data_IF_671418387077
#
_entry.id   IF_671418387077
#
_cell.length_a   1.000
_cell.length_b   1.000
_cell.length_c   1.000
_cell.angle_alpha   90.00
_cell.angle_beta   90.00
_cell.angle_gamma   90.00
#
_symmetry.space_group_name_H-M   'P 1'
#
loop_
_entity.id
_entity.type
_entity.pdbx_description
1 polymer ?
#
# COMPACT_ATOMS: atom_id res chain seq x y z
N UNK A 1 -5.97 79.18 32.85
CA UNK A 1 -6.32 78.36 31.81
C UNK A 1 -6.74 79.38 30.73
N UNK A 2 -6.50 79.20 29.22
CA UNK A 2 -6.38 79.73 28.26
C UNK A 2 -5.88 78.63 27.14
N UNK A 3 -6.04 79.15 25.56
CA UNK A 3 -7.34 79.47 24.68
C UNK A 3 -7.95 78.46 24.46
N UNK A 4 -8.86 78.00 23.16
CA UNK A 4 -9.22 79.19 21.59
C UNK A 4 -7.73 78.84 20.96
N UNK A 5 -8.32 78.63 19.18
CA UNK A 5 -9.06 78.94 18.34
C UNK A 5 -8.89 77.64 17.39
N UNK A 6 -9.58 77.13 16.22
CA UNK A 6 -9.89 77.76 14.73
C UNK A 6 -8.72 78.23 14.06
N UNK A 7 -8.83 78.01 12.83
CA UNK A 7 -9.65 77.64 12.10
C UNK A 7 -8.69 76.54 11.05
N UNK A 8 -9.17 76.17 9.50
CA UNK A 8 -9.35 76.56 8.50
C UNK A 8 -9.39 75.40 7.46
N UNK A 9 -10.33 75.17 6.67
CA UNK A 9 -10.48 75.13 5.47
C UNK A 9 -9.73 74.96 4.36
N UNK A 10 -9.53 74.09 2.74
CA UNK A 10 -10.51 74.51 1.67
C UNK A 10 -10.58 73.69 0.83
N UNK A 11 -11.47 73.55 0.12
CA UNK A 11 -11.58 72.76 -1.45
C UNK A 11 -10.42 71.89 -2.36
N UNK A 12 -11.05 71.44 -2.94
CA UNK A 12 -11.44 70.75 -3.95
C UNK A 12 -11.85 70.49 -5.26
N UNK A 13 -12.80 70.02 -5.99
CA UNK A 13 -12.75 70.21 -7.55
C UNK A 13 -12.43 67.99 -7.75
N UNK A 14 -13.41 68.27 -9.29
CA UNK A 14 -13.91 66.28 -9.47
C UNK A 14 -13.44 66.32 -10.55
N UNK A 15 -13.76 64.77 -11.31
CA UNK A 15 -13.54 64.32 -12.99
C UNK A 15 -12.71 63.85 -13.61
N UNK A 16 -12.59 62.98 -13.91
CA UNK A 16 -11.80 61.80 -14.84
C UNK A 16 -11.74 62.19 -16.73
N UNK A 17 -10.66 61.87 -17.34
CA UNK A 17 -10.87 60.44 -18.43
C UNK A 17 -9.78 60.66 -19.48
N UNK A 18 -9.11 59.81 -19.53
CA UNK A 18 -8.60 59.52 -20.90
C UNK A 18 -7.18 59.47 -20.91
N UNK A 19 -5.90 58.25 -20.89
CA UNK A 19 -6.10 57.68 -21.92
C UNK A 19 -4.66 57.67 -23.16
N UNK A 20 -4.12 56.63 -22.95
CA UNK A 20 -3.31 56.17 -24.46
C UNK A 20 -1.83 57.18 -24.98
N UNK A 21 -0.75 56.49 -25.04
CA UNK A 21 -0.10 56.63 -26.00
C UNK A 21 0.75 58.10 -26.36
N UNK A 22 2.20 58.05 -26.66
CA UNK A 22 3.28 57.08 -27.21
C UNK A 22 4.52 57.20 -26.90
N UNK A 23 4.97 56.08 -27.10
CA UNK A 23 6.69 55.82 -27.40
C UNK A 23 8.05 57.11 -27.58
N UNK A 24 8.51 56.74 -26.74
CA UNK A 24 10.45 56.90 -27.09
C UNK A 24 11.30 55.92 -26.47
N UNK A 25 12.17 54.90 -27.46
CA UNK A 25 13.01 54.38 -26.00
C UNK A 25 14.49 54.38 -26.12
N UNK A 26 14.71 53.71 -24.70
CA UNK A 26 16.16 52.78 -24.76
C UNK A 26 16.34 52.03 -23.85
N UNK A 27 16.51 51.10 -24.05
CA UNK A 27 17.16 49.64 -22.93
C UNK A 27 17.17 50.30 -21.45
N UNK A 28 17.21 48.90 -21.36
CA UNK A 28 17.44 47.51 -21.06
C UNK A 28 16.64 46.04 -21.31
N UNK A 29 17.42 45.32 -22.11
CA UNK A 29 16.90 43.89 -22.42
C UNK A 29 17.10 42.49 -21.75
N UNK A 30 16.10 42.23 -21.11
CA UNK A 30 16.16 40.69 -20.59
C UNK A 30 14.82 40.13 -20.62
N UNK A 31 14.49 39.34 -21.92
CA UNK A 31 12.34 38.79 -21.76
C UNK A 31 12.62 37.65 -22.01
N UNK A 32 12.08 37.21 -21.40
CA UNK A 32 11.52 35.65 -21.55
C UNK A 32 10.56 34.78 -22.87
N UNK A 33 11.21 34.25 -23.71
CA UNK A 33 10.98 33.62 -24.90
C UNK A 33 10.24 32.46 -24.30
N UNK A 34 9.01 32.28 -25.01
CA UNK A 34 8.26 30.70 -25.06
C UNK A 34 8.28 29.95 -26.35
N UNK A 35 9.08 29.10 -26.84
CA UNK A 35 8.89 28.61 -28.02
C UNK A 35 9.36 27.25 -27.72
N UNK A 36 8.75 26.14 -28.67
CA UNK A 36 7.95 24.66 -28.54
C UNK A 36 9.06 23.95 -29.24
N UNK A 37 8.82 22.34 -29.22
CA UNK A 37 9.71 21.41 -29.73
C UNK A 37 11.20 20.95 -29.37
N UNK A 38 11.43 19.55 -29.72
CA UNK A 38 10.67 18.38 -30.29
C UNK A 38 10.76 17.31 -28.77
N UNK A 39 10.20 15.96 -29.45
CA UNK A 39 10.15 15.10 -28.12
C UNK A 39 11.40 14.46 -28.14
N UNK A 40 11.82 13.17 -27.07
CA UNK A 40 12.35 11.92 -26.97
C UNK A 40 12.84 11.73 -25.78
N UNK A 41 13.37 10.79 -25.02
CA UNK A 41 14.26 9.99 -24.54
C UNK A 41 14.65 10.79 -23.14
N UNK A 42 14.84 10.86 -21.58
CA UNK A 42 15.33 11.11 -20.45
C UNK A 42 14.78 9.68 -19.63
N UNK A 43 16.36 8.82 -19.30
CA UNK A 43 15.78 7.96 -18.48
C UNK A 43 15.98 8.47 -17.04
N UNK A 44 15.25 8.87 -16.53
CA UNK A 44 15.21 9.13 -14.42
C UNK A 44 15.66 7.92 -14.13
N UNK A 45 16.47 8.26 -13.60
CA UNK A 45 16.95 7.15 -12.63
C UNK A 45 16.42 7.14 -11.13
N UNK A 46 15.21 6.88 -10.80
CA UNK A 46 14.35 7.33 -9.59
C UNK A 46 15.15 6.46 -8.31
N UNK A 47 16.14 7.57 -7.30
CA UNK A 47 16.71 6.96 -5.89
C UNK A 47 15.88 7.86 -5.26
N UNK A 48 15.20 6.49 -5.01
CA UNK A 48 13.88 6.40 -3.65
C UNK A 48 14.64 6.07 -2.41
N UNK A 49 13.97 6.80 -1.74
CA UNK A 49 14.27 6.98 -0.27
C UNK A 49 13.29 6.26 1.24
N UNK A 50 12.95 5.29 1.48
CA UNK A 50 11.96 4.49 2.16
C UNK A 50 12.56 4.01 3.78
N UNK A 51 11.41 4.35 4.58
CA UNK A 51 11.68 4.24 6.16
C UNK A 51 11.15 2.71 6.61
N UNK A 52 11.46 1.46 6.16
CA UNK A 52 10.81 0.27 6.43
C UNK A 52 11.67 -0.29 7.29
N UNK A 53 10.64 -1.56 7.74
CA UNK A 53 11.27 -2.42 8.69
C UNK A 53 11.02 -3.58 7.42
N UNK A 54 12.73 -3.96 7.66
CA UNK A 54 12.96 -5.50 6.85
C UNK A 54 11.96 -6.86 7.64
N UNK A 55 11.12 -7.36 6.55
CA UNK A 55 10.42 -9.01 7.38
C UNK A 55 10.95 -10.14 7.01
N UNK A 56 12.10 -10.21 6.11
CA UNK A 56 12.91 -11.32 5.45
C UNK A 56 14.18 -11.00 4.57
N UNK A 57 15.27 -12.03 4.49
CA UNK A 57 16.18 -11.94 3.27
C UNK A 57 16.54 -12.91 3.17
N UNK A 58 16.66 -13.47 2.08
CA UNK A 58 17.16 -14.43 1.45
C UNK A 58 18.36 -14.39 0.23
N UNK A 59 19.13 -15.45 0.57
CA UNK A 59 20.58 -15.57 -0.49
C UNK A 59 19.81 -16.40 -1.78
N UNK A 60 20.03 -15.59 -3.08
CA UNK A 60 19.26 -16.44 -4.57
C UNK A 60 20.06 -16.23 -5.57
N UNK A 61 21.62 -16.96 -5.66
CA UNK A 61 22.83 -17.02 -6.27
C UNK A 61 23.25 -15.78 -5.94
N UNK A 62 23.65 -15.25 -6.72
CA UNK A 62 24.72 -13.85 -6.64
C UNK A 62 24.16 -12.23 -5.79
N UNK A 63 22.76 -12.43 -5.18
CA UNK A 63 21.95 -11.79 -4.15
C UNK A 63 21.62 -12.32 -3.43
N UNK A 64 20.98 -10.95 -2.68
CA UNK A 64 20.13 -11.17 -1.14
C UNK A 64 18.95 -10.31 -1.60
N UNK A 65 17.34 -11.14 -1.43
CA UNK A 65 15.88 -10.86 -1.96
C UNK A 65 15.63 -10.26 -0.71
N UNK A 66 15.20 -9.45 -0.53
CA UNK A 66 14.56 -8.49 0.74
C UNK A 66 13.26 -8.23 0.56
N UNK A 67 12.74 -7.85 1.78
CA UNK A 67 11.17 -8.38 1.91
C UNK A 67 10.74 -6.62 3.00
N UNK A 68 9.81 -6.41 2.83
CA UNK A 68 9.63 -4.72 3.63
C UNK A 68 8.14 -4.74 4.10
N UNK A 69 8.10 -4.26 5.05
CA UNK A 69 6.60 -4.13 5.99
C UNK A 69 5.76 -3.06 4.78
N UNK A 70 6.22 -1.94 4.86
CA UNK A 70 5.44 -1.11 4.41
C UNK A 70 5.11 -1.02 2.42
N UNK A 71 5.99 -1.56 1.97
CA UNK A 71 5.94 -2.19 0.34
C UNK A 71 6.04 -3.79 0.19
N UNK A 72 4.93 -3.51 -0.84
CA UNK A 72 5.21 -5.15 -1.08
C UNK A 72 5.80 -5.49 -1.85
N UNK A 73 6.64 -4.86 -2.83
CA UNK A 73 7.67 -4.69 -3.65
C UNK A 73 8.72 -5.81 -3.32
N UNK A 74 9.54 -6.29 -4.12
CA UNK A 74 10.85 -7.08 -4.04
C UNK A 74 11.90 -6.23 -4.51
N UNK A 75 12.96 -6.04 -2.97
CA UNK A 75 13.94 -5.79 -3.09
C UNK A 75 15.10 -6.10 -3.32
N UNK A 76 16.08 -5.95 -4.17
CA UNK A 76 17.39 -6.93 -4.51
C UNK A 76 18.79 -6.14 -3.55
N UNK A 77 19.58 -7.09 -3.15
CA UNK A 77 20.85 -6.41 -2.74
C UNK A 77 21.90 -7.62 -3.35
N UNK A 78 22.93 -6.81 -4.21
CA UNK A 78 23.94 -8.21 -4.24
C UNK A 78 25.12 -8.42 -3.21
N UNK A 79 25.46 -9.66 -3.29
CA UNK A 79 26.45 -10.60 -2.61
C UNK A 79 27.73 -10.13 -2.95
N UNK A 80 27.91 -8.79 -2.42
CA UNK A 80 29.59 -8.81 -2.69
C UNK A 80 29.81 -7.84 -1.22
N UNK A 81 31.44 -7.29 -1.31
CA UNK A 81 32.15 -7.47 -0.15
C UNK A 81 31.88 -5.89 -0.07
N UNK A 82 31.21 -4.29 -0.89
CA UNK A 82 30.67 -3.22 -0.41
C UNK A 82 29.44 -3.44 0.01
N UNK A 83 28.92 -4.69 0.33
CA UNK A 83 27.33 -4.43 0.76
C UNK A 83 26.92 -5.21 2.14
N UNK A 84 27.95 -6.12 2.21
CA UNK A 84 28.13 -7.28 3.41
C UNK A 84 28.03 -6.15 4.79
N UNK A 85 28.07 -5.36 4.99
CA UNK A 85 27.57 -4.14 6.08
C UNK A 85 26.00 -4.15 5.92
N UNK A 86 25.52 -3.25 4.88
CA UNK A 86 23.98 -3.41 4.53
C UNK A 86 23.12 -4.34 4.96
N UNK A 87 23.61 -5.90 4.05
CA UNK A 87 23.45 -7.20 4.53
C UNK A 87 23.44 -7.51 5.84
N UNK A 88 23.87 -7.64 6.68
CA UNK A 88 24.18 -7.52 8.22
C UNK A 88 23.01 -6.45 8.85
N UNK A 89 23.35 -5.68 8.66
CA UNK A 89 22.05 -4.27 9.33
C UNK A 89 20.74 -4.91 9.12
N UNK A 90 20.57 -5.10 7.66
CA UNK A 90 19.13 -5.73 6.94
C UNK A 90 18.80 -6.84 8.16
N UNK A 91 19.49 -8.03 7.98
CA UNK A 91 19.55 -9.13 9.09
C UNK A 91 18.79 -9.03 10.44
N UNK A 92 20.03 -8.18 11.04
CA UNK A 92 19.98 -7.51 12.56
C UNK A 92 18.94 -6.40 13.22
N UNK A 93 18.53 -6.45 11.99
CA UNK A 93 17.11 -5.57 12.05
C UNK A 93 15.53 -6.34 11.69
N UNK A 94 15.49 -7.70 11.55
CA UNK A 94 14.39 -8.43 10.92
C UNK A 94 12.85 -8.36 11.74
N UNK A 95 12.07 -7.52 11.29
CA UNK A 95 10.63 -7.14 12.81
C UNK A 95 11.41 -6.68 13.06
N UNK A 96 12.09 -5.96 13.71
CA UNK A 96 12.52 -5.17 15.29
C UNK A 96 12.76 -3.74 15.24
N UNK A 97 13.42 -3.45 13.73
CA UNK A 97 14.10 -2.01 13.61
C UNK A 97 13.53 -1.83 12.45
N UNK A 98 13.28 -0.32 12.77
CA UNK A 98 13.16 0.94 11.14
C UNK A 98 14.49 0.65 10.57
N UNK A 99 14.90 0.53 9.21
CA UNK A 99 16.19 1.57 8.23
C UNK A 99 15.51 2.47 7.12
N UNK A 100 16.68 3.36 7.08
CA UNK A 100 16.38 4.15 5.82
C UNK A 100 16.47 3.60 4.95
N UNK A 101 16.47 2.65 4.19
CA UNK A 101 16.66 2.01 2.76
C UNK A 101 16.70 2.81 1.59
N UNK A 102 17.83 2.99 0.69
CA UNK A 102 17.72 4.12 -0.11
C UNK A 102 18.39 2.82 -1.50
N UNK A 103 17.46 3.33 -2.53
CA UNK A 103 17.23 2.40 -3.80
C UNK A 103 17.24 2.83 -5.10
N UNK A 104 17.51 2.27 -6.22
CA UNK A 104 17.63 2.66 -7.78
C UNK A 104 16.76 1.11 -8.55
N UNK A 105 15.14 1.73 -8.93
CA UNK A 105 14.61 -0.11 -9.38
C UNK A 105 14.54 -0.46 -8.37
N UNK A 106 14.47 -0.67 -7.02
CA UNK A 106 14.32 -1.51 -6.06
C UNK A 106 15.99 -2.47 -5.95
N UNK A 107 17.01 -2.19 -6.78
CA UNK A 107 18.20 -2.37 -6.31
C UNK A 107 18.64 -1.44 -4.90
N UNK A 108 19.27 -2.14 -3.62
CA UNK A 108 19.45 -1.11 -2.56
C UNK A 108 20.60 -0.93 -3.12
N UNK A 109 21.20 0.65 -2.48
CA UNK A 109 22.40 1.09 -2.67
C UNK A 109 23.05 1.81 -1.77
N UNK A 110 22.24 1.53 -0.28
CA UNK A 110 22.62 2.32 0.83
C UNK A 110 21.54 1.69 2.24
N UNK A 111 21.78 1.73 2.38
CA UNK A 111 21.21 1.02 4.01
C UNK A 111 21.40 2.11 5.54
N UNK A 112 20.56 2.67 6.12
CA UNK A 112 21.18 3.38 7.34
C UNK A 112 20.28 2.82 8.21
N UNK A 113 20.65 2.96 9.56
CA UNK A 113 19.86 2.99 11.08
C UNK A 113 19.03 4.30 11.14
N UNK A 114 17.59 4.22 11.50
CA UNK A 114 17.11 5.13 12.08
C UNK A 114 17.13 5.72 13.20
N UNK A 115 17.36 6.64 13.81
CA UNK A 115 17.02 6.66 15.72
C UNK A 115 15.99 7.08 15.45
N UNK A 116 14.61 5.67 16.31
CA UNK A 116 13.42 5.41 16.44
C UNK A 116 12.73 6.75 17.60
N UNK A 117 12.14 7.64 16.85
CA UNK A 117 11.05 8.61 18.15
C UNK A 117 10.27 8.68 17.72
N UNK A 118 9.01 8.23 17.26
CA UNK A 118 7.60 8.19 17.27
C UNK A 118 6.97 7.05 17.91
N UNK A 119 6.24 7.35 18.74
CA UNK A 119 5.18 6.70 19.66
C UNK A 119 3.81 7.10 19.04
N UNK A 120 3.01 6.69 17.77
CA UNK A 120 2.03 6.88 17.66
C UNK A 120 1.26 6.00 17.94
N UNK A 121 0.38 6.84 19.32
CA UNK A 121 -0.90 6.05 20.32
C UNK A 121 -1.90 5.77 19.81
N UNK A 122 -1.70 4.02 18.68
CA UNK A 122 -3.30 3.55 17.92
C UNK A 122 -4.49 3.33 19.21
N UNK A 123 -5.79 4.02 18.92
CA UNK A 123 -6.78 3.65 19.41
C UNK A 123 -6.87 1.54 19.29
N UNK A 124 -7.13 0.99 20.59
CA UNK A 124 -7.79 0.07 20.83
C UNK A 124 -8.72 -0.15 21.03
N UNK A 125 -9.18 -1.29 19.91
CA UNK A 125 -10.74 -1.44 19.31
C UNK A 125 -11.10 -2.75 19.36
N UNK A 126 -12.10 -3.07 20.54
CA UNK A 126 -12.70 -4.68 20.54
C UNK A 126 -12.64 -5.27 19.27
N UNK A 127 -11.96 -6.27 19.57
CA UNK A 127 -12.16 -7.58 17.87
C UNK A 127 -13.45 -8.27 18.41
N UNK A 128 -13.99 -8.93 17.14
CA UNK A 128 -15.48 -9.51 17.37
C UNK A 128 -15.01 -11.18 17.42
N UNK A 129 -14.89 -11.69 18.07
CA UNK A 129 -14.62 -13.03 18.85
C UNK A 129 -15.00 -13.74 17.42
N UNK A 130 -14.33 -14.77 17.30
CA UNK A 130 -14.16 -15.58 16.21
C UNK A 130 -15.23 -16.64 16.40
N UNK A 131 -15.44 -17.09 17.39
CA UNK A 131 -16.08 -17.94 18.54
C UNK A 131 -17.36 -17.74 17.89
N UNK A 132 -18.00 -16.80 17.84
CA UNK A 132 -19.20 -16.06 17.49
C UNK A 132 -19.90 -15.92 15.59
N UNK A 133 -18.78 -16.19 15.24
CA UNK A 133 -18.92 -16.09 13.51
C UNK A 133 -19.15 -17.53 12.65
N UNK A 134 -20.25 -17.51 11.79
CA UNK A 134 -19.81 -18.71 11.38
C UNK A 134 -19.18 -18.86 9.99
N UNK A 135 -18.83 -20.28 9.51
CA UNK A 135 -18.75 -20.71 8.08
C UNK A 135 -19.67 -20.99 7.53
N UNK A 136 -18.89 -20.30 5.90
CA UNK A 136 -19.90 -19.96 4.54
C UNK A 136 -20.57 -21.64 4.27
N UNK A 137 -21.74 -21.61 3.83
CA UNK A 137 -22.37 -22.57 3.86
C UNK A 137 -21.75 -23.52 2.62
N UNK A 138 -21.98 -22.59 1.55
CA UNK A 138 -21.74 -23.41 0.38
C UNK A 138 -20.80 -22.60 -0.65
N UNK A 139 -20.66 -22.97 -2.44
CA UNK A 139 -19.97 -22.29 -3.04
C UNK A 139 -20.89 -20.98 -3.19
N UNK A 140 -21.91 -21.18 -3.27
CA UNK A 140 -23.03 -20.53 -3.86
C UNK A 140 -23.11 -19.10 -3.39
N UNK A 141 -23.23 -19.21 -1.91
CA UNK A 141 -23.06 -18.23 -1.08
C UNK A 141 -21.71 -17.43 -0.91
N UNK A 142 -20.48 -18.44 -0.47
CA UNK A 142 -19.42 -17.60 -1.68
C UNK A 142 -19.46 -16.99 -2.41
N UNK A 143 -19.78 -17.41 -3.87
CA UNK A 143 -19.88 -16.57 -5.01
C UNK A 143 -20.80 -15.11 -4.64
N UNK A 144 -21.58 -14.94 -4.00
CA UNK A 144 -22.80 -13.91 -3.61
C UNK A 144 -21.83 -12.54 -2.26
N UNK A 145 -21.07 -13.22 -1.39
CA UNK A 145 -19.88 -12.32 -1.01
C UNK A 145 -18.73 -12.14 -1.38
N UNK A 146 -18.08 -12.99 -2.49
CA UNK A 146 -17.18 -12.47 -3.95
C UNK A 146 -18.20 -11.34 -4.63
N UNK A 147 -19.12 -11.53 -5.06
CA UNK A 147 -19.62 -10.25 -5.73
C UNK A 147 -20.13 -8.64 -5.25
N UNK A 148 -20.64 -9.27 -3.64
CA UNK A 148 -20.80 -8.01 -2.63
C UNK A 148 -19.53 -7.15 -2.21
N UNK A 149 -18.03 -7.95 -2.93
CA UNK A 149 -16.94 -7.17 -2.58
C UNK A 149 -16.41 -6.76 -3.95
N UNK A 150 -16.56 -7.64 -4.97
CA UNK A 150 -16.05 -6.97 -6.12
C UNK A 150 -16.49 -5.85 -6.87
N UNK A 151 -18.04 -5.94 -7.00
CA UNK A 151 -18.81 -4.60 -7.26
C UNK A 151 -18.16 -3.26 -6.86
N UNK A 152 -18.19 -2.35 -7.96
CA UNK A 152 -16.91 -1.06 -7.72
C UNK A 152 -17.70 -0.19 -6.75
N UNK A 153 -16.75 -0.48 -5.78
CA UNK A 153 -16.42 0.71 -4.69
C UNK A 153 -17.62 1.02 -3.69
N UNK A 154 -18.28 -0.12 -2.96
CA UNK A 154 -18.89 -0.31 -1.47
C UNK A 154 -19.53 0.62 -1.25
N UNK A 155 -20.46 1.19 -2.14
CA UNK A 155 -21.44 1.72 -1.90
C UNK A 155 -22.47 1.61 -0.59
N UNK A 156 -22.82 0.14 0.12
CA UNK A 156 -23.53 -0.23 0.90
C UNK A 156 -22.87 0.01 1.79
N UNK A 157 -21.22 0.13 2.17
CA UNK A 157 -20.30 0.14 3.63
C UNK A 157 -19.38 0.77 3.51
N UNK A 158 -19.63 2.24 3.05
CA UNK A 158 -18.49 3.10 2.68
C UNK A 158 -17.69 3.70 4.30
N UNK A 159 -18.81 3.09 5.41
CA UNK A 159 -18.01 3.46 6.56
C UNK A 159 -18.48 1.90 7.58
N UNK A 160 -17.90 1.68 8.42
CA UNK A 160 -18.74 0.50 9.40
C UNK A 160 -18.00 0.71 10.54
N UNK A 161 -19.17 0.71 11.50
CA UNK A 161 -19.07 0.93 13.08
C UNK A 161 -17.71 0.05 13.76
N UNK A 162 -16.93 1.01 14.57
CA UNK A 162 -16.74 -0.02 15.39
C UNK A 162 -16.72 0.48 17.02
N UNK A 163 -15.77 -0.28 17.85
CA UNK A 163 -16.17 -0.08 19.79
C UNK A 163 -14.39 0.10 20.09
N UNK A 164 -14.38 0.94 20.38
CA UNK A 164 -13.15 0.97 21.27
C UNK A 164 -13.10 0.71 22.75
N UNK A 165 -12.38 0.42 23.70
CA UNK A 165 -12.23 -0.42 24.76
C UNK A 165 -12.92 0.53 25.62
N UNK A 166 -13.09 1.84 25.63
CA UNK A 166 -13.63 2.81 26.25
C UNK A 166 -14.78 3.25 25.69
N UNK A 167 -15.37 2.30 25.17
CA UNK A 167 -16.66 2.21 24.47
C UNK A 167 -16.91 3.61 23.24
N UNK A 168 -15.99 4.43 23.26
CA UNK A 168 -15.96 5.09 21.95
C UNK A 168 -16.79 4.56 21.25
N UNK A 169 -17.42 5.19 20.25
CA UNK A 169 -17.68 4.86 18.80
C UNK A 169 -17.14 5.14 17.85
N UNK A 170 -16.26 4.49 16.56
CA UNK A 170 -15.54 4.69 15.96
C UNK A 170 -15.97 4.43 14.75
N UNK A 171 -15.99 5.11 13.20
CA UNK A 171 -15.41 4.61 12.08
C UNK A 171 -14.71 4.44 11.02
N UNK A 172 -14.77 3.14 10.69
CA UNK A 172 -13.90 2.68 9.49
C UNK A 172 -14.00 3.34 8.42
N UNK A 173 -13.76 3.55 7.33
CA UNK A 173 -13.92 3.94 6.09
C UNK A 173 -12.83 3.19 5.24
N UNK A 174 -13.05 3.71 3.73
CA UNK A 174 -12.42 3.59 2.68
C UNK A 174 -12.47 2.19 1.79
N UNK A 175 -12.11 2.20 0.71
CA UNK A 175 -13.06 1.25 -0.24
C UNK A 175 -11.78 0.53 -1.07
N UNK A 176 -11.68 -0.65 -1.22
CA UNK A 176 -10.48 -1.84 -1.55
C UNK A 176 -10.79 -1.46 -3.03
N UNK A 177 -9.53 -0.64 -3.50
CA UNK A 177 -9.31 -0.10 -4.63
C UNK A 177 -8.76 -1.43 -5.74
N UNK A 178 -9.16 -2.53 -6.24
CA UNK A 178 -8.69 -3.56 -6.65
C UNK A 178 -8.23 -3.51 -7.83
N UNK A 179 -8.37 -1.97 -8.79
CA UNK A 179 -7.65 -1.78 -9.72
C UNK A 179 -6.01 -1.20 -9.81
N UNK A 180 -5.69 -0.37 -8.30
CA UNK A 180 -4.30 -0.63 -7.69
C UNK A 180 -3.85 -1.81 -7.02
N UNK A 181 -3.48 -2.77 -7.58
CA UNK A 181 -2.76 -3.94 -7.32
C UNK A 181 -1.38 -3.96 -6.78
N UNK A 182 -0.31 -2.78 -7.71
CA UNK A 182 0.74 -2.42 -7.34
C UNK A 182 1.27 -2.56 -5.99
N UNK A 183 0.63 -2.00 -4.58
CA UNK A 183 0.54 -2.28 -3.67
C UNK A 183 -0.94 -2.65 -2.41
N UNK A 184 -0.48 -2.11 -1.56
CA UNK A 184 -1.99 -2.36 -0.87
C UNK A 184 -2.94 -3.06 -0.10
N UNK A 185 -2.36 -4.62 -1.02
CA UNK A 185 -2.89 -6.01 -0.55
C UNK A 185 -3.31 -6.60 0.51
N UNK A 186 -2.47 -5.87 1.74
CA UNK A 186 -3.26 -5.98 3.27
C UNK A 186 -4.19 -5.20 4.03
N UNK A 187 -4.09 -3.87 2.93
CA UNK A 187 -5.69 -3.02 3.37
C UNK A 187 -6.49 -3.60 2.65
N UNK A 188 -6.44 -4.15 1.59
CA UNK A 188 -7.38 -4.14 0.78
C UNK A 188 -8.28 -5.98 1.59
N UNK A 189 -7.51 -7.00 1.95
CA UNK A 189 -8.02 -7.78 2.32
C UNK A 189 -8.13 -7.59 4.14
N UNK A 190 -7.64 -6.67 4.96
CA UNK A 190 -8.35 -6.50 6.31
C UNK A 190 -9.50 -5.69 6.06
N UNK A 191 -10.12 -4.90 4.85
CA UNK A 191 -11.70 -4.55 4.21
C UNK A 191 -12.21 -5.32 3.92
N UNK A 192 -11.99 -6.63 3.40
CA UNK A 192 -12.32 -7.69 2.83
C UNK A 192 -13.35 -8.58 4.37
N UNK A 193 -12.17 -8.51 4.92
CA UNK A 193 -12.57 -9.15 6.03
C UNK A 193 -13.22 -8.41 7.34
N UNK A 194 -13.53 -6.78 7.33
CA UNK A 194 -14.37 -6.24 7.64
C UNK A 194 -15.53 -6.90 7.45
N UNK A 195 -15.83 -6.37 6.55
CA UNK A 195 -17.23 -6.29 5.52
C UNK A 195 -17.60 -8.31 5.79
N UNK A 196 -16.92 -9.12 5.61
CA UNK A 196 -17.10 -10.91 6.04
C UNK A 196 -17.76 -10.26 7.73
N UNK A 197 -16.90 -10.49 8.40
CA UNK A 197 -17.52 -10.47 9.97
C UNK A 197 -18.27 -9.32 10.13
N UNK A 198 -18.85 -8.16 9.45
CA UNK A 198 -19.97 -7.60 9.50
C UNK A 198 -21.66 -8.26 8.90
N UNK A 199 -21.45 -9.30 8.11
CA UNK A 199 -22.08 -10.32 7.47
C UNK A 199 -22.32 -11.86 8.63
N UNK A 200 -21.64 -11.63 9.75
CA UNK A 200 -20.94 -12.60 10.58
C UNK A 200 -21.03 -13.93 10.48
N UNK A 201 -19.81 -13.83 8.88
CA UNK A 201 -18.92 -15.11 8.33
C UNK A 201 -17.02 -14.93 8.83
N UNK A 202 -16.43 -16.27 8.89
CA UNK A 202 -15.35 -16.49 9.00
C UNK A 202 -14.46 -16.34 8.20
N UNK A 203 -13.22 -15.50 8.20
CA UNK A 203 -12.27 -15.88 6.99
C UNK A 203 -10.81 -16.23 8.05
N UNK A 204 -10.11 -16.46 7.04
CA UNK A 204 -8.23 -16.44 7.32
C UNK A 204 -7.49 -15.44 6.28
N UNK A 205 -6.50 -15.18 6.90
CA UNK A 205 -5.52 -14.16 5.60
C UNK A 205 -4.73 -15.53 5.02
N UNK A 206 -4.81 -15.39 3.83
CA UNK A 206 -3.51 -16.29 3.01
C UNK A 206 -2.85 -15.30 2.23
N UNK A 207 -1.42 -16.02 2.59
CA UNK A 207 -0.11 -15.32 2.24
C UNK A 207 0.93 -15.89 1.36
N UNK A 208 1.62 -15.44 0.25
CA UNK A 208 2.33 -16.14 -0.57
C UNK A 208 3.65 -15.20 -0.46
N UNK A 209 4.60 -15.49 -0.22
CA UNK A 209 5.94 -14.97 -0.40
C UNK A 209 6.94 -15.17 -1.38
N UNK A 210 7.64 -14.94 -2.17
CA UNK A 210 8.64 -14.83 -3.27
C UNK A 210 9.04 -13.67 -4.41
N UNK A 211 9.34 -13.95 -5.31
CA UNK A 211 9.18 -13.27 -6.63
C UNK A 211 8.17 -13.64 -7.16
N UNK A 212 6.84 -13.03 -7.08
CA UNK A 212 5.83 -13.20 -7.37
C UNK A 212 5.49 -11.85 -8.57
N UNK A 213 4.96 -12.51 -9.28
CA UNK A 213 4.73 -11.33 -10.64
C UNK A 213 3.30 -12.15 -11.28
N UNK A 214 2.80 -10.75 -11.44
CA UNK A 214 0.78 -10.86 -11.96
C UNK A 214 1.04 -10.04 -13.23
N UNK A 215 0.18 -10.37 -13.99
CA UNK A 215 -0.19 -9.06 -15.31
C UNK A 215 -1.64 -8.89 -15.58
N UNK A 216 -1.78 -8.05 -15.53
CA UNK A 216 -3.37 -6.72 -15.85
C UNK A 216 -3.92 -7.73 -17.23
N UNK A 217 -5.12 -6.77 -17.08
CA UNK A 217 -5.83 -7.85 -18.37
C UNK A 217 -5.32 -6.53 -19.45
N UNK A 218 -4.90 -5.40 -19.04
CA UNK A 218 -3.91 -4.59 -20.21
C UNK A 218 -2.76 -5.23 -20.44
N UNK A 219 -1.93 -6.32 -19.89
CA UNK A 219 -0.58 -6.63 -19.87
C UNK A 219 0.45 -5.38 -19.22
N UNK A 220 -0.17 -5.26 -18.45
CA UNK A 220 0.60 -4.32 -17.27
C UNK A 220 1.50 -5.56 -16.10
N UNK A 221 2.71 -5.49 -16.09
CA UNK A 221 3.22 -6.11 -15.28
C UNK A 221 3.29 -5.90 -13.94
N UNK A 222 3.28 -6.24 -12.98
CA UNK A 222 3.36 -6.22 -11.67
C UNK A 222 3.87 -7.22 -10.90
N UNK A 223 5.11 -7.13 -9.96
CA UNK A 223 6.04 -7.74 -9.09
C UNK A 223 5.69 -7.51 -8.03
N UNK A 224 5.85 -8.45 -6.75
CA UNK A 224 6.04 -8.25 -5.27
C UNK A 224 6.37 -9.02 -4.77
N UNK A 225 7.27 -9.05 -3.82
CA UNK A 225 8.35 -9.60 -3.07
C UNK A 225 7.21 -10.72 -1.98
N UNK A 226 5.77 -10.13 -2.38
CA UNK A 226 4.90 -11.02 -1.03
C UNK A 226 3.10 -10.45 -1.66
N UNK A 227 2.32 -11.19 -1.45
CA UNK A 227 0.97 -10.89 -2.00
C UNK A 227 -0.03 -11.52 -0.83
N UNK A 228 -0.74 -10.84 -0.04
CA UNK A 228 -2.07 -11.56 0.77
C UNK A 228 -3.12 -11.45 0.21
N UNK A 229 -3.99 -11.95 1.04
CA UNK A 229 -5.67 -12.03 0.65
C UNK A 229 -6.48 -12.60 1.92
N UNK A 230 -7.57 -12.67 1.85
CA UNK A 230 -8.59 -13.21 2.42
C UNK A 230 -8.55 -14.90 2.06
N UNK A 231 -8.34 -16.04 2.75
CA UNK A 231 -9.27 -17.20 2.58
C UNK A 231 -10.47 -17.63 3.35
N UNK A 232 -11.49 -18.40 2.66
CA UNK A 232 -12.93 -19.01 3.46
C UNK A 232 -12.96 -20.14 3.49
N UNK A 233 -13.36 -20.81 4.82
CA UNK A 233 -13.23 -22.08 4.86
C UNK A 233 -15.37 -22.31 4.78
N UNK A 234 -15.63 -23.04 3.50
CA UNK A 234 -17.03 -23.46 3.75
C UNK A 234 -17.17 -24.71 5.22
N UNK A 235 -18.21 -25.34 4.88
CA UNK A 235 -18.69 -25.96 5.86
C UNK A 235 -18.75 -27.20 5.45
N UNK A 236 -18.35 -27.79 4.13
CA UNK A 236 -17.73 -29.13 3.80
C UNK A 236 -16.30 -29.28 4.10
N UNK A 237 -15.41 -28.09 4.11
CA UNK A 237 -14.07 -27.91 4.81
C UNK A 237 -12.95 -27.33 3.73
N UNK A 238 -14.41 -27.36 2.34
CA UNK A 238 -13.34 -26.97 1.32
C UNK A 238 -12.68 -25.34 1.92
N UNK A 239 -11.33 -25.27 1.10
CA UNK A 239 -10.73 -23.80 1.12
C UNK A 239 -10.82 -23.18 0.15
N UNK A 240 -11.38 -21.82 -0.02
CA UNK A 240 -11.16 -21.12 -1.16
C UNK A 240 -10.79 -19.88 -1.20
N UNK A 241 -10.22 -18.97 -2.03
CA UNK A 241 -9.62 -17.65 -2.22
C UNK A 241 -10.36 -16.57 -2.35
N UNK A 242 -10.52 -15.61 -1.60
CA UNK A 242 -11.13 -14.09 -2.52
C UNK A 242 -10.29 -13.64 -3.16
N UNK A 243 -10.29 -12.89 -4.17
CA UNK A 243 -9.23 -11.80 -4.90
C UNK A 243 -9.54 -11.04 -5.72
N UNK A 244 -10.86 -10.04 -5.46
CA UNK A 244 -11.06 -9.16 -6.88
C UNK A 244 -10.01 -8.59 -7.31
N UNK A 245 -9.07 -8.23 -7.05
CA UNK A 245 -7.35 -7.74 -7.50
C UNK A 245 -7.67 -8.73 -8.94
N UNK A 246 -7.77 -10.42 -8.82
CA UNK A 246 -6.92 -10.90 -9.66
C UNK A 246 -8.82 -11.86 -10.67
N UNK A 247 -9.71 -11.49 -9.94
CA UNK A 247 -11.56 -11.93 -10.36
C UNK A 247 -12.58 -11.90 -9.65
N UNK A 248 -13.54 -12.17 -10.22
CA UNK A 248 -14.87 -11.86 -9.12
C UNK A 248 -15.72 -12.81 -8.75
N UNK A 249 -14.82 -13.93 -8.77
CA UNK A 249 -14.99 -15.70 -8.32
C UNK A 249 -14.03 -16.08 -7.35
N UNK A 250 -14.55 -17.01 -6.60
CA UNK A 250 -13.71 -17.40 -5.56
C UNK A 250 -12.67 -18.39 -6.11
N UNK A 251 -11.66 -18.59 -5.82
CA UNK A 251 -10.70 -19.93 -6.55
C UNK A 251 -10.19 -20.46 -5.49
N UNK A 252 -9.47 -21.91 -5.60
CA UNK A 252 -8.32 -22.98 -5.17
C UNK A 252 -6.98 -22.03 -5.00
N UNK A 253 -6.91 -22.34 -3.72
CA UNK A 253 -5.56 -21.45 -3.47
C UNK A 253 -4.08 -21.72 -4.95
N UNK A 254 -4.14 -23.05 -5.37
CA UNK A 254 -3.39 -23.29 -6.94
C UNK A 254 -4.15 -21.82 -7.89
N UNK A 255 -5.10 -21.78 -8.48
CA UNK A 255 -5.52 -20.85 -9.13
C UNK A 255 -5.17 -20.02 -8.59
N UNK A 256 -4.77 -19.30 -7.24
CA UNK A 256 -4.35 -18.20 -6.91
C UNK A 256 -3.09 -17.83 -6.87
N UNK A 257 -2.48 -18.53 -5.99
CA UNK A 257 -0.97 -19.11 -6.60
C UNK A 257 -0.35 -19.29 -7.75
N UNK A 258 -1.04 -19.47 -8.89
CA UNK A 258 -0.76 -19.75 -10.44
C UNK A 258 -1.23 -18.35 -10.92
N UNK A 259 -2.01 -17.05 -10.35
CA UNK A 259 -2.02 -15.57 -10.51
C UNK A 259 -1.32 -14.90 -10.63
N UNK A 260 -0.87 -15.29 -8.80
CA UNK A 260 0.34 -14.34 -8.00
C UNK A 260 1.81 -15.46 -9.22
N UNK A 261 2.26 -16.19 -9.87
CA UNK A 261 2.91 -16.44 -10.42
C UNK A 261 3.06 -17.06 -12.30
N UNK A 262 2.34 -15.75 -12.53
CA UNK A 262 2.06 -15.56 -13.61
C UNK A 262 3.40 -15.28 -14.89
N UNK A 263 4.22 -16.22 -15.75
CA UNK A 263 4.90 -16.63 -16.43
C UNK A 263 5.01 -16.02 -17.66
N UNK A 264 3.88 -15.51 -18.06
CA UNK A 264 3.64 -15.21 -19.68
C UNK A 264 4.61 -13.92 -19.97
N UNK A 265 4.77 -14.31 -21.29
CA UNK A 265 5.74 -13.05 -21.60
C UNK A 265 7.33 -13.12 -21.36
N UNK A 266 7.22 -13.53 -20.65
CA UNK A 266 8.87 -13.44 -19.79
C UNK A 266 9.52 -14.26 -21.50
N UNK A 267 10.78 -13.71 -21.55
CA UNK A 267 12.17 -14.44 -22.45
C UNK A 267 13.25 -13.69 -21.90
N UNK A 268 14.11 -14.58 -21.66
CA UNK A 268 15.30 -14.55 -20.64
C UNK A 268 15.31 -13.72 -19.20
N UNK A 269 14.34 -13.34 -18.54
CA UNK A 269 14.13 -12.78 -17.12
C UNK A 269 14.28 -14.06 -16.12
N UNK A 270 14.67 -14.00 -15.18
CA UNK A 270 14.21 -14.68 -14.04
C UNK A 270 12.54 -15.39 -13.76
N UNK A 271 12.12 -16.29 -13.68
CA UNK A 271 10.61 -17.10 -13.64
C UNK A 271 10.48 -16.70 -12.56
N UNK A 272 8.82 -16.31 -12.28
CA UNK A 272 8.48 -16.13 -10.89
C UNK A 272 8.38 -17.18 -9.72
N UNK A 273 8.85 -16.85 -9.01
CA UNK A 273 8.46 -18.34 -7.73
C UNK A 273 8.24 -17.64 -6.49
N UNK A 274 8.12 -18.87 -5.53
CA UNK A 274 7.40 -18.77 -4.15
C UNK A 274 8.87 -19.23 -3.05
N UNK A 275 8.98 -18.60 -2.59
CA UNK A 275 9.90 -19.13 -0.83
C UNK A 275 9.34 -20.16 -0.18
N UNK A 276 7.73 -20.46 -0.03
CA UNK A 276 7.37 -21.31 0.97
C UNK A 276 5.99 -21.39 -0.32
N UNK A 277 5.04 -22.33 0.14
CA UNK A 277 4.24 -22.74 -0.18
C UNK A 277 2.88 -21.60 0.38
N UNK A 278 1.67 -21.10 0.05
CA UNK A 278 0.94 -20.27 0.64
C UNK A 278 0.55 -21.11 1.68
N UNK A 279 0.48 -20.00 2.81
CA UNK A 279 -0.20 -20.48 4.06
C UNK A 279 -1.16 -19.52 4.51
N UNK A 280 -2.02 -20.27 5.55
CA UNK A 280 -2.95 -19.16 6.37
C UNK A 280 -2.29 -18.80 7.80
N UNK A 281 -3.35 -18.00 7.86
CA UNK A 281 -3.04 -16.79 9.60
C UNK A 281 -4.59 -16.87 10.22
N UNK A 282 -4.43 -16.62 11.02
CA UNK A 282 -6.05 -15.90 11.77
C UNK A 282 -6.10 -14.86 10.79
N UNK A 283 -7.41 -14.08 11.43
CA UNK A 283 -7.82 -12.93 9.86
C UNK A 283 -7.32 -11.88 10.11
N UNK A 284 -7.21 -11.15 11.77
CA UNK A 284 -6.91 -10.32 12.62
C UNK A 284 -5.22 -9.62 11.90
N UNK A 285 -4.24 -11.02 11.38
CA UNK A 285 -3.28 -10.21 11.65
C UNK A 285 -3.23 -9.32 10.36
N UNK A 286 -2.87 -8.05 10.28
CA UNK A 286 -2.69 -6.86 9.27
C UNK A 286 -1.65 -7.15 8.18
N UNK A 287 -0.46 -7.08 9.02
CA UNK A 287 0.80 -7.24 7.94
C UNK A 287 1.68 -8.58 8.91
N UNK A 288 2.79 -9.01 8.31
CA UNK A 288 3.50 -9.81 9.25
C UNK A 288 4.72 -9.54 9.30
N UNK A 289 5.39 -8.78 10.87
CA UNK A 289 6.89 -8.30 10.65
C UNK A 289 7.93 -8.65 10.20
N UNK A 290 7.81 -10.17 10.78
CA UNK A 290 9.31 -11.21 10.03
C UNK A 290 8.17 -12.48 9.34
N UNK A 291 8.68 -13.11 8.42
CA UNK A 291 8.97 -13.77 7.66
C UNK A 291 10.25 -15.04 7.42
N UNK A 292 10.21 -16.32 8.42
CA UNK A 292 11.15 -17.17 8.34
C UNK A 292 10.94 -18.67 7.90
N UNK A 293 11.12 -19.03 6.34
CA UNK A 293 10.27 -20.35 6.29
C UNK A 293 11.75 -21.45 6.78
N UNK A 294 11.36 -22.19 7.69
CA UNK A 294 11.67 -23.31 7.68
C UNK A 294 11.32 -24.80 7.67
N UNK A 295 12.16 -25.72 7.38
CA UNK A 295 12.03 -27.01 6.05
C UNK A 295 10.41 -27.38 6.88
N UNK A 296 9.94 -27.27 8.19
CA UNK A 296 8.64 -27.90 8.40
C UNK A 296 7.78 -27.07 8.76
N UNK A 297 8.08 -25.32 8.78
CA UNK A 297 7.51 -24.53 9.25
C UNK A 297 7.41 -23.10 9.10
N UNK A 298 6.04 -22.13 9.02
CA UNK A 298 6.84 -20.79 9.11
C UNK A 298 6.84 -20.45 10.13
N UNK A 299 7.54 -19.21 10.41
CA UNK A 299 7.87 -18.22 11.64
C UNK A 299 7.22 -16.70 11.33
N UNK A 300 6.50 -16.71 11.94
CA UNK A 300 6.10 -14.97 11.66
C UNK A 300 5.74 -14.17 12.94
N UNK A 301 6.30 -12.89 13.02
CA UNK A 301 5.39 -12.07 14.31
C UNK A 301 4.05 -11.11 13.34
N UNK A 302 3.41 -11.70 13.99
CA UNK A 302 1.77 -10.05 13.40
C UNK A 302 1.28 -8.91 13.84
N UNK A 303 1.62 -8.09 13.02
CA UNK A 303 1.26 -6.69 13.24
C UNK A 303 -0.51 -6.77 12.81
N UNK A 304 -1.08 -5.82 14.08
CA UNK A 304 -2.38 -5.87 14.00
C UNK A 304 -2.86 -4.11 13.63
N UNK A 305 -4.52 -4.14 13.06
CA UNK A 305 -4.94 -3.03 12.90
C UNK A 305 -6.16 -2.99 13.31
N UNK A 306 -6.82 -3.31 14.68
CA UNK A 306 -8.57 -3.84 14.48
C UNK A 306 -9.28 -2.99 14.62
N UNK A 307 -8.64 -1.04 14.88
CA UNK A 307 -9.56 -0.29 14.50
C UNK A 307 -9.68 0.40 13.04
N UNK A 308 -8.38 -0.98 12.32
CA UNK A 308 -8.48 -0.28 10.42
C UNK A 308 -8.06 1.21 10.14
N UNK A 309 -7.23 1.79 11.35
CA UNK A 309 -6.47 3.43 11.02
C UNK A 309 -6.25 3.06 9.53
N UNK A 310 -4.64 1.98 9.34
CA UNK A 310 -3.88 1.89 8.34
C UNK A 310 -4.51 1.61 7.36
N UNK A 311 -5.56 0.45 7.36
CA UNK A 311 -6.41 0.13 6.35
C UNK A 311 -7.12 1.21 5.52
N UNK A 312 -7.77 2.31 6.35
CA UNK A 312 -8.63 3.71 6.32
C UNK A 312 -7.77 4.60 5.61
N UNK A 313 -6.17 4.43 5.70
CA UNK A 313 -5.53 5.36 5.35
C UNK A 313 -4.98 4.67 4.32
N UNK A 314 -4.71 3.49 4.28
CA UNK A 314 -4.00 3.12 2.81
C UNK A 314 -5.12 3.23 2.05
N UNK A 315 -6.19 2.91 2.19
CA UNK A 315 -7.57 2.68 1.00
C UNK A 315 -7.51 4.09 0.17
N UNK A 316 -7.62 5.12 1.30
CA UNK A 316 -7.84 6.30 1.00
C UNK A 316 -7.11 6.94 0.37
N UNK A 317 -5.78 6.68 0.34
CA UNK A 317 -4.51 7.55 -0.19
C UNK A 317 -4.17 6.66 -2.14
N UNK A 318 -4.80 5.67 -1.63
CA UNK A 318 -5.14 4.45 -3.16
C UNK A 318 -5.75 4.92 -4.25
N UNK A 319 -7.13 5.13 -3.39
CA UNK A 319 -8.74 4.82 -4.02
C UNK A 319 -8.93 4.96 -5.40
N UNK A 320 -7.98 6.79 -5.96
CA UNK A 320 -7.81 7.39 -7.14
C UNK A 320 -6.97 6.72 -8.18
N UNK A 321 -6.13 6.03 -7.65
CA UNK A 321 -4.44 5.22 -8.52
C UNK A 321 -5.02 3.84 -9.26
N UNK A 322 -4.63 3.47 -10.32
CA UNK A 322 -4.66 2.38 -11.12
C UNK A 322 -3.10 1.91 -11.58
N UNK A 323 -3.21 0.37 -11.72
CA UNK A 323 -1.95 0.06 -12.31
C UNK A 323 -1.64 0.67 -13.72
#
# INVERSE_FOLDING_TARGET
MKKTLFTTLIWGITMTLISCNQDRDMNETNNINTEREPTLSYETHNKEKNNMIPISINKVGNNYHVLFDLNTSLYIIPDNKQNEEYIKKISEAIGEKRLLITSNNNSIINVQEVLSAERYFEPICREVEYSHLRDVENESVLYQLVTALSISSVTNYPSIPLWSIQNQKLLSSGLPNFKYRVDGCYARAHRMRQILIYKGYKCEKIWLFGNLRAITEENKVINWGWHVTIAVKLRNGKKLVIDPAFQNKPMTIGEWEGKCLDNRGLKGTSKPYKLSNAFTTESRNYKLLNFRNRISSVSFSPEYDNCYTKTTSTLNRYYNLKD
#
